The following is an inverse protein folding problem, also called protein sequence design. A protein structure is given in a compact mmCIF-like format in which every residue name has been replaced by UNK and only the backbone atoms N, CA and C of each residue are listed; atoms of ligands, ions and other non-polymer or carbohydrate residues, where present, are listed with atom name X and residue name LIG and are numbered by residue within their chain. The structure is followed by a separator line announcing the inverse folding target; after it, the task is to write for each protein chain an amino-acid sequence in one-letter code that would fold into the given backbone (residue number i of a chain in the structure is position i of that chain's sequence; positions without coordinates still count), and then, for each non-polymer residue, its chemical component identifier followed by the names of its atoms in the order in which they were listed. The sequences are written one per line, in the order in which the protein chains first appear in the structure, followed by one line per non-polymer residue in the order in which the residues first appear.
data_IF_603045398241
#
_entry.id   IF_603045398241
#
_cell.length_a   1.000
_cell.length_b   1.000
_cell.length_c   1.000
_cell.angle_alpha   90.00
_cell.angle_beta   90.00
_cell.angle_gamma   90.00
#
_symmetry.space_group_name_H-M   'P 1'
#
loop_
_entity.id
_entity.type
_entity.pdbx_description
1 polymer ?
#
# COMPACT_ATOMS: atom_id res chain seq x y z
N UNK A 1 -1.66 10.23 -11.07
CA UNK A 1 -1.40 9.05 -10.62
C UNK A 1 -1.31 8.72 -9.17
N UNK A 2 -2.40 7.77 -8.86
CA UNK A 2 -1.92 7.58 -6.95
C UNK A 2 -1.32 5.63 -7.31
N UNK A 3 -0.65 4.99 -6.47
CA UNK A 3 0.33 4.19 -6.57
C UNK A 3 -0.18 3.78 -5.16
N UNK A 4 -0.89 2.58 -4.81
CA UNK A 4 -0.96 2.05 -3.33
C UNK A 4 -0.22 0.10 -3.55
N UNK A 5 -0.01 -0.06 -2.81
CA UNK A 5 0.90 -1.16 -2.51
C UNK A 5 -0.25 -1.91 -1.03
N UNK A 6 -0.28 -3.73 -1.77
CA UNK A 6 -0.41 -4.38 -0.52
C UNK A 6 0.61 -4.59 0.50
N UNK A 7 0.12 -5.22 1.14
CA UNK A 7 0.99 -6.23 2.47
C UNK A 7 2.38 -7.08 1.53
N UNK A 8 2.52 -7.16 0.24
CA UNK A 8 3.73 -8.29 0.15
C UNK A 8 5.09 -7.71 -0.15
N UNK A 9 4.80 -6.40 -0.19
CA UNK A 9 5.94 -5.70 -0.84
C UNK A 9 5.75 -4.24 -0.88
N UNK A 10 6.28 -3.82 0.32
CA UNK A 10 6.10 -2.04 0.18
C UNK A 10 6.94 -1.33 0.14
N UNK A 11 8.33 -1.90 0.18
CA UNK A 11 9.00 -1.32 0.08
C UNK A 11 9.81 -1.09 -1.64
N UNK A 12 9.27 -2.11 -2.30
CA UNK A 12 9.85 -1.70 -3.64
C UNK A 12 8.49 -0.94 -4.18
N UNK A 13 7.02 -0.93 -4.02
CA UNK A 13 6.29 0.23 -4.28
C UNK A 13 7.03 1.35 -3.80
N UNK A 14 7.82 1.91 -2.74
CA UNK A 14 8.04 3.15 -2.54
C UNK A 14 9.39 3.15 -3.43
N UNK A 15 10.11 2.31 -3.63
CA UNK A 15 11.40 2.32 -4.42
C UNK A 15 10.76 3.02 -5.91
N UNK A 16 9.80 2.27 -6.58
CA UNK A 16 9.08 2.59 -7.69
C UNK A 16 8.88 4.34 -7.80
N UNK A 17 7.79 4.58 -6.55
CA UNK A 17 7.34 5.80 -6.30
C UNK A 17 8.02 6.70 -6.39
N UNK A 18 9.63 6.35 -5.63
CA UNK A 18 10.74 7.37 -5.62
C UNK A 18 11.20 8.19 -7.13
N UNK A 19 11.28 6.63 -8.24
CA UNK A 19 11.94 6.71 -9.24
C UNK A 19 10.85 7.52 -10.44
N UNK A 20 9.89 7.35 -10.27
CA UNK A 20 8.82 8.33 -10.91
C UNK A 20 8.43 9.10 -10.03
N UNK A 21 8.86 9.99 -9.35
CA UNK A 21 8.37 11.23 -8.34
C UNK A 21 7.06 11.43 -7.70
N UNK A 22 6.49 9.98 -7.64
CA UNK A 22 5.34 10.50 -7.24
C UNK A 22 5.08 9.94 -5.59
N UNK A 23 3.94 10.37 -4.90
CA UNK A 23 4.18 9.72 -3.42
C UNK A 23 3.48 8.45 -3.43
N UNK A 24 3.73 7.43 -2.65
CA UNK A 24 2.77 6.08 -2.65
C UNK A 24 1.66 6.68 -1.62
N UNK A 25 0.47 6.19 -1.82
CA UNK A 25 -0.93 6.00 -1.12
C UNK A 25 -0.29 5.19 -0.02
N UNK A 26 -1.41 6.33 0.82
CA UNK A 26 -1.51 5.73 2.40
C UNK A 26 -2.25 4.46 2.13
N UNK A 27 -2.23 3.48 2.49
CA UNK A 27 -2.78 2.19 2.73
C UNK A 27 -3.01 1.60 3.95
N UNK A 28 -3.78 1.15 4.43
CA UNK A 28 -3.71 0.73 6.03
C UNK A 28 -4.46 -0.92 5.67
N UNK A 29 -3.50 -1.67 6.21
CA UNK A 29 -3.87 -3.17 5.91
C UNK A 29 -3.73 -4.01 7.21
N UNK A 30 -4.62 -4.74 7.60
CA UNK A 30 -4.97 -5.10 8.96
C UNK A 30 -5.57 -6.13 8.56
N UNK A 31 -5.28 -7.88 9.12
CA UNK A 31 -5.82 -9.15 9.07
C UNK A 31 -6.77 -9.52 9.79
N UNK A 32 -7.56 -10.31 9.91
CA UNK A 32 -8.71 -10.68 11.17
C UNK A 32 -8.41 -11.78 11.74
N UNK A 33 -8.71 -11.34 12.89
CA UNK A 33 -8.57 -13.46 13.30
C UNK A 33 -9.69 -14.44 12.93
N UNK A 34 -10.48 -14.29 11.92
CA UNK A 34 -10.98 -15.07 10.93
C UNK A 34 -10.01 -15.39 9.62
N UNK A 35 -9.37 -14.68 9.65
CA UNK A 35 -8.34 -14.86 8.03
C UNK A 35 -8.63 -13.78 6.90
N UNK A 36 -9.82 -13.34 7.23
CA UNK A 36 -9.99 -11.63 6.27
C UNK A 36 -9.09 -10.93 6.21
N UNK A 37 -8.99 -10.21 4.97
CA UNK A 37 -8.14 -9.02 5.34
C UNK A 37 -8.73 -8.03 4.99
N UNK A 38 -8.65 -6.76 5.39
CA UNK A 38 -9.27 -5.82 5.62
C UNK A 38 -8.01 -4.49 5.39
N UNK A 39 -9.04 -4.02 4.26
CA UNK A 39 -7.99 -2.61 3.06
C UNK A 39 -8.87 -1.74 3.54
N UNK A 40 -7.83 -0.61 3.88
CA UNK A 40 -8.30 0.43 3.79
C UNK A 40 -7.41 1.85 3.35
N UNK A 41 -8.16 2.73 1.75
CA UNK A 41 -7.23 3.47 2.02
C UNK A 41 -7.69 4.92 2.06
N UNK A 42 -6.44 5.88 2.66
CA UNK A 42 -6.59 7.04 2.87
C UNK A 42 -6.22 8.24 1.64
N UNK A 43 -7.07 9.20 1.33
CA UNK A 43 -7.03 9.60 0.16
C UNK A 43 -6.30 10.72 0.43
#
# INVERSE_FOLDING_TARGET
MKIFSGSANRELAQRICNYIGVPLGQATISAFPDGETYVKIEE
#
